data_IF_349604263178
#
_entry.id   IF_349604263178
#
_cell.length_a   1.000
_cell.length_b   1.000
_cell.length_c   1.000
_cell.angle_alpha   90.00
_cell.angle_beta   90.00
_cell.angle_gamma   90.00
#
_symmetry.space_group_name_H-M   'P 1'
#
loop_
_entity.id
_entity.type
_entity.pdbx_description
1 polymer ?
#
# COMPACT_ATOMS: atom_id res chain seq x y z
N UNK A 1 18.95 -0.42 16.88
CA UNK A 1 18.38 -0.31 16.01
C UNK A 1 19.28 0.15 15.27
N UNK A 2 19.81 -0.85 13.91
CA UNK A 2 20.35 -0.64 12.79
C UNK A 2 20.60 1.14 12.26
N UNK A 3 21.59 1.78 12.12
CA UNK A 3 21.54 2.96 11.76
C UNK A 3 21.13 3.05 9.78
N UNK A 4 20.74 4.16 8.88
CA UNK A 4 20.89 3.75 7.88
C UNK A 4 21.85 3.33 7.01
N UNK A 5 23.28 3.27 7.21
CA UNK A 5 24.29 2.71 6.85
C UNK A 5 24.11 1.35 6.88
N UNK A 6 24.15 0.89 8.24
CA UNK A 6 24.16 -0.11 8.56
C UNK A 6 23.40 -1.38 7.08
N UNK A 7 21.40 -0.27 7.34
CA UNK A 7 20.65 -1.26 6.47
C UNK A 7 21.41 -0.95 4.94
N UNK A 8 22.22 -0.51 4.39
CA UNK A 8 22.86 0.08 2.90
C UNK A 8 23.99 -1.17 3.17
N UNK A 9 24.54 -1.14 4.20
CA UNK A 9 25.82 -2.39 3.83
C UNK A 9 25.07 -3.78 3.77
N UNK A 10 23.83 -3.97 4.41
CA UNK A 10 23.15 -5.31 4.69
C UNK A 10 22.99 -5.56 3.30
N UNK A 11 21.53 -4.73 2.36
CA UNK A 11 21.55 -4.87 1.12
C UNK A 11 22.43 -4.52 0.25
N UNK A 12 23.78 -4.30 0.40
CA UNK A 12 24.72 -4.95 -0.60
C UNK A 12 25.39 -6.06 -0.30
N UNK A 13 25.39 -6.47 0.60
CA UNK A 13 26.29 -8.09 1.10
C UNK A 13 25.29 -9.16 0.74
N UNK A 14 23.86 -8.43 0.72
CA UNK A 14 22.77 -9.42 0.28
C UNK A 14 22.88 -9.51 -0.98
N UNK A 15 23.00 -8.42 -1.44
CA UNK A 15 23.16 -8.34 -3.21
C UNK A 15 23.91 -9.09 -3.99
N UNK A 16 25.27 -8.70 -3.65
CA UNK A 16 26.27 -9.76 -3.97
C UNK A 16 26.55 -11.00 -3.58
N UNK A 17 25.92 -11.44 -2.58
CA UNK A 17 25.90 -13.14 -2.54
C UNK A 17 24.89 -13.65 -2.80
N UNK A 18 23.81 -13.00 -3.73
CA UNK A 18 22.85 -13.01 -4.29
C UNK A 18 22.77 -13.56 -5.97
N UNK A 19 23.89 -12.30 -6.72
CA UNK A 19 24.86 -12.35 -7.93
C UNK A 19 25.66 -13.41 -7.94
N UNK A 20 26.14 -13.37 -6.90
CA UNK A 20 27.06 -14.11 -7.01
C UNK A 20 26.62 -16.24 -7.00
N UNK A 21 25.38 -16.35 -6.57
CA UNK A 21 24.57 -17.69 -6.28
C UNK A 21 24.16 -17.95 -7.76
N UNK A 22 23.15 -16.86 -8.26
CA UNK A 22 22.99 -16.34 -9.67
C UNK A 22 23.99 -16.97 -10.79
N UNK A 23 25.30 -16.65 -10.76
CA UNK A 23 26.21 -16.71 -11.68
C UNK A 23 26.44 -18.16 -11.72
N UNK A 24 26.50 -18.67 -10.63
CA UNK A 24 27.13 -19.95 -10.65
C UNK A 24 26.05 -21.09 -11.04
N UNK A 25 24.38 -20.80 -10.66
CA UNK A 25 23.81 -21.41 -11.12
C UNK A 25 23.05 -21.49 -12.53
N UNK A 26 23.45 -20.15 -13.50
CA UNK A 26 23.21 -19.79 -14.75
C UNK A 26 21.78 -19.36 -14.63
N UNK A 27 21.46 -18.96 -13.19
CA UNK A 27 19.87 -17.86 -13.33
C UNK A 27 20.41 -16.28 -12.85
N UNK A 28 18.85 -15.66 -12.86
CA UNK A 28 19.01 -14.63 -12.73
C UNK A 28 17.92 -13.93 -12.06
N UNK A 29 18.29 -12.70 -11.38
CA UNK A 29 16.64 -12.09 -10.58
C UNK A 29 15.65 -11.39 -11.63
N UNK A 30 14.65 -12.04 -11.77
CA UNK A 30 13.44 -10.85 -12.81
C UNK A 30 14.29 -9.20 -12.74
N UNK A 31 13.66 -8.76 -13.67
CA UNK A 31 13.72 -7.66 -14.12
C UNK A 31 12.30 -6.68 -13.81
N UNK A 32 11.81 -5.95 -13.48
CA UNK A 32 10.17 -5.56 -12.99
C UNK A 32 9.19 -5.68 -14.16
N UNK A 33 10.02 -5.43 -15.47
CA UNK A 33 8.69 -5.27 -16.31
C UNK A 33 8.99 -7.15 -17.23
N UNK A 34 10.27 -7.94 -16.83
CA UNK A 34 10.04 -9.45 -17.27
C UNK A 34 8.38 -10.02 -16.63
N UNK A 35 7.42 -10.69 -18.20
CA UNK A 35 6.87 -11.89 -17.57
C UNK A 35 7.41 -12.79 -16.71
N UNK A 36 6.14 -12.68 -15.32
CA UNK A 36 6.43 -14.01 -14.50
C UNK A 36 6.14 -15.33 -15.34
N UNK A 37 7.05 -16.08 -14.93
CA UNK A 37 7.44 -17.21 -15.14
C UNK A 37 7.85 -18.78 -14.36
N UNK A 38 7.32 -19.66 -14.43
CA UNK A 38 8.26 -20.72 -12.77
C UNK A 38 10.03 -20.82 -13.48
N UNK A 39 10.10 -20.18 -14.12
CA UNK A 39 11.69 -20.47 -14.63
C UNK A 39 12.19 -19.08 -13.78
N UNK A 40 11.42 -17.80 -13.77
CA UNK A 40 12.36 -16.67 -13.73
C UNK A 40 12.34 -16.72 -12.22
N UNK A 41 11.81 -17.73 -11.39
CA UNK A 41 11.80 -17.79 -9.58
C UNK A 41 12.97 -18.91 -9.83
N UNK A 42 13.60 -19.28 -10.57
CA UNK A 42 14.34 -20.49 -10.64
C UNK A 42 15.34 -20.16 -9.48
N UNK A 43 16.15 -19.07 -9.05
CA UNK A 43 17.10 -18.49 -8.22
C UNK A 43 16.62 -18.90 -6.82
N UNK A 44 15.04 -19.10 -6.23
CA UNK A 44 14.45 -18.83 -4.92
C UNK A 44 14.94 -20.61 -4.55
N UNK A 45 15.46 -21.29 -5.91
CA UNK A 45 15.40 -22.83 -5.28
C UNK A 45 16.53 -23.24 -4.54
N UNK A 46 17.86 -22.31 -4.42
CA UNK A 46 18.68 -21.99 -3.54
C UNK A 46 18.39 -21.42 -2.33
N UNK A 47 18.52 -21.91 -1.02
CA UNK A 47 17.87 -21.62 0.00
C UNK A 47 19.09 -20.29 0.42
N UNK A 48 20.18 -20.28 0.44
CA UNK A 48 20.95 -18.64 0.46
C UNK A 48 20.45 -17.92 -0.42
N UNK A 49 20.36 -18.01 -1.54
CA UNK A 49 19.76 -17.11 -2.73
C UNK A 49 18.10 -16.47 -2.16
N UNK A 50 17.23 -17.77 -1.77
CA UNK A 50 16.05 -17.23 -1.48
C UNK A 50 16.22 -15.94 -0.11
N UNK A 51 16.88 -16.68 1.02
CA UNK A 51 17.03 -16.23 2.05
C UNK A 51 17.86 -14.91 2.13
N UNK A 52 19.30 -14.59 0.95
CA UNK A 52 19.49 -13.19 0.63
C UNK A 52 18.35 -12.23 0.22
N UNK A 53 17.41 -12.61 -0.82
CA UNK A 53 16.47 -11.61 -1.66
C UNK A 53 15.59 -11.48 -0.22
N UNK A 54 15.26 -12.27 0.17
CA UNK A 54 14.20 -11.69 1.61
C UNK A 54 15.00 -10.65 2.64
N UNK A 55 16.04 -11.08 2.58
CA UNK A 55 17.26 -10.14 3.81
C UNK A 55 17.42 -8.94 3.04
N UNK A 56 17.99 -8.78 1.59
CA UNK A 56 17.26 -7.28 1.06
C UNK A 56 16.59 -6.65 0.75
N UNK A 57 14.81 -7.26 0.86
CA UNK A 57 13.98 -6.99 1.05
C UNK A 57 13.39 -6.05 2.03
N UNK A 58 13.34 -7.19 2.97
CA UNK A 58 13.55 -6.49 4.30
C UNK A 58 14.38 -4.89 4.83
N UNK A 59 15.87 -5.31 4.42
CA UNK A 59 16.22 -4.32 4.73
C UNK A 59 15.79 -3.16 4.64
N UNK A 60 15.45 -3.18 2.63
CA UNK A 60 15.27 -1.79 1.90
C UNK A 60 13.69 -1.40 2.43
N UNK A 61 13.36 -2.36 2.84
CA UNK A 61 11.88 -1.84 3.41
C UNK A 61 11.92 -1.27 5.18
N UNK A 62 12.58 -1.77 5.76
CA UNK A 62 13.20 -0.91 7.10
C UNK A 62 13.62 0.25 6.82
N UNK A 63 14.80 0.46 5.72
CA UNK A 63 15.49 1.68 5.21
C UNK A 63 14.48 2.65 4.88
N UNK A 64 13.41 2.07 4.02
CA UNK A 64 12.37 3.34 3.43
C UNK A 64 11.43 3.51 4.41
N UNK A 65 11.26 2.74 5.32
CA UNK A 65 10.29 3.10 6.71
C UNK A 65 11.02 4.06 7.61
N UNK A 66 12.52 4.16 7.88
CA UNK A 66 13.48 5.10 8.19
C UNK A 66 13.09 6.73 7.58
N UNK A 67 13.56 6.79 6.25
CA UNK A 67 13.83 7.92 5.71
C UNK A 67 12.35 7.98 4.74
N UNK A 68 11.39 7.26 5.09
CA UNK A 68 10.09 8.15 4.66
C UNK A 68 8.84 8.76 5.83
N UNK A 69 8.41 9.73 5.32
CA UNK A 69 7.68 10.29 6.96
C UNK A 69 6.91 9.30 7.54
N UNK A 70 6.40 9.01 8.55
CA UNK A 70 5.63 8.10 8.62
C UNK A 70 3.93 7.88 8.16
N UNK A 71 3.87 9.00 7.67
CA UNK A 71 2.35 9.21 6.81
C UNK A 71 2.63 8.47 5.31
N UNK A 72 4.08 8.43 4.82
CA UNK A 72 4.14 7.91 3.60
C UNK A 72 4.31 6.15 3.21
N UNK A 73 4.81 5.78 4.68
CA UNK A 73 4.85 4.16 5.29
C UNK A 73 3.67 3.61 5.32
N UNK A 74 3.30 4.12 5.69
CA UNK A 74 1.55 3.27 5.82
C UNK A 74 0.53 3.41 4.59
N UNK A 75 1.66 4.07 3.73
CA UNK A 75 0.25 3.66 2.36
C UNK A 75 0.74 2.80 1.52
N UNK A 76 2.09 2.07 1.67
CA UNK A 76 2.87 1.50 1.00
C UNK A 76 2.65 -0.09 1.17
N UNK A 77 1.99 -0.41 2.06
CA UNK A 77 1.93 -1.55 2.80
C UNK A 77 0.12 -1.95 2.82
N UNK A 78 -0.69 -1.11 2.58
CA UNK A 78 -2.31 -1.32 2.97
C UNK A 78 -3.12 -1.31 1.55
N UNK A 79 -3.12 -0.57 0.81
CA UNK A 79 -4.18 -0.20 -0.55
C UNK A 79 -4.01 0.65 -1.39
N UNK A 80 -3.81 -0.44 -2.56
CA UNK A 80 -3.99 0.98 -3.42
C UNK A 80 -5.38 2.09 -3.89
N UNK A 81 -5.25 2.92 -4.47
CA UNK A 81 -6.69 3.83 -4.79
C UNK A 81 -7.06 3.23 -5.56
N UNK A 82 -8.66 3.69 -5.51
CA UNK A 82 -9.68 3.49 -6.51
C UNK A 82 -9.64 4.88 -7.53
N UNK A 83 -9.74 4.57 -8.81
CA UNK A 83 -10.52 5.93 -9.93
C UNK A 83 -11.67 5.94 -9.81
N UNK A 84 -12.13 7.52 -9.92
CA UNK A 84 -13.53 8.33 -9.40
C UNK A 84 -14.63 7.81 -10.12
N UNK A 85 -14.48 7.35 -11.48
CA UNK A 85 -15.47 6.26 -11.73
C UNK A 85 -16.08 5.13 -11.24
N UNK A 86 -15.11 4.31 -10.43
CA UNK A 86 -15.34 3.45 -9.56
C UNK A 86 -15.82 3.88 -8.12
N UNK A 87 -15.29 4.72 -8.23
CA UNK A 87 -16.13 5.20 -6.74
C UNK A 87 -17.77 5.61 -6.74
N UNK A 88 -17.56 6.52 -7.97
CA UNK A 88 -18.88 7.20 -8.68
C UNK A 88 -20.09 5.69 -8.66
N UNK A 89 -19.22 4.61 -9.26
CA UNK A 89 -20.29 3.67 -9.68
C UNK A 89 -20.75 2.87 -8.26
N UNK A 90 -20.48 2.78 -7.38
CA UNK A 90 -20.42 2.09 -6.17
C UNK A 90 -21.62 3.15 -5.19
N UNK A 91 -21.85 4.59 -5.28
CA UNK A 91 -22.63 5.27 -4.70
C UNK A 91 -23.49 5.99 -5.65
N UNK A 92 -23.54 5.84 -6.79
CA UNK A 92 -24.91 6.65 -7.95
C UNK A 92 -24.39 8.14 -7.88
N UNK A 93 -23.29 8.64 -7.71
CA UNK A 93 -22.93 10.17 -7.65
C UNK A 93 -22.34 10.26 -9.37
N UNK A 94 -22.27 11.28 -9.89
CA UNK A 94 -21.39 12.03 -10.55
C UNK A 94 -19.92 12.38 -10.81
N UNK A 95 -19.56 11.31 -11.54
CA UNK A 95 -18.06 11.05 -11.34
C UNK A 95 -16.76 12.51 -11.34
N UNK A 96 -17.02 13.27 -12.07
CA UNK A 96 -16.72 15.01 -12.36
C UNK A 96 -17.03 15.39 -11.13
N UNK A 97 -18.62 15.88 -10.60
CA UNK A 97 -18.49 16.26 -9.40
C UNK A 97 -17.70 15.68 -8.12
N UNK A 98 -18.08 14.39 -8.17
CA UNK A 98 -17.33 13.38 -6.55
C UNK A 98 -15.74 13.62 -6.79
N UNK A 99 -15.00 13.92 -8.04
CA UNK A 99 -13.40 14.16 -8.17
C UNK A 99 -13.58 15.36 -7.41
N UNK A 100 -13.92 16.25 -8.20
CA UNK A 100 -13.73 17.71 -7.52
C UNK A 100 -14.37 17.90 -5.67
N UNK A 101 -15.50 17.21 -5.44
CA UNK A 101 -15.30 17.09 -3.92
C UNK A 101 -13.69 16.47 -3.23
N UNK A 102 -13.89 15.01 -4.11
CA UNK A 102 -12.79 14.55 -3.26
C UNK A 102 -11.08 14.84 -3.18
N UNK A 103 -10.91 15.60 -4.89
CA UNK A 103 -9.95 16.61 -4.42
C UNK A 103 -9.72 17.98 -3.75
N UNK A 104 -11.11 18.33 -3.02
CA UNK A 104 -10.88 18.96 -2.48
C UNK A 104 -10.19 18.91 -0.82
N UNK A 105 -11.13 17.88 -0.84
CA UNK A 105 -11.06 17.16 0.61
C UNK A 105 -9.36 15.99 0.32
N UNK A 106 -8.39 16.00 -0.33
CA UNK A 106 -7.40 15.34 -0.55
C UNK A 106 -6.43 16.79 -0.45
N UNK A 107 -6.85 18.03 -0.33
CA UNK A 107 -6.16 18.90 -0.54
C UNK A 107 -6.18 19.64 1.63
N UNK A 108 -7.08 19.00 2.03
CA UNK A 108 -7.14 19.06 3.45
C UNK A 108 -6.80 17.89 4.11
N UNK A 109 -6.41 16.78 3.30
CA UNK A 109 -5.36 15.54 3.63
C UNK A 109 -6.79 14.48 4.32
N UNK A 110 -7.63 14.50 4.00
CA UNK A 110 -8.99 13.47 4.19
C UNK A 110 -8.68 12.31 3.32
N UNK A 111 -8.50 13.03 1.73
CA UNK A 111 -8.20 11.54 0.87
C UNK A 111 -6.57 11.88 0.81
N UNK A 112 -5.92 11.05 -0.26
CA UNK A 112 -4.97 11.55 -1.23
C UNK A 112 -5.33 10.85 -2.47
N UNK A 113 -5.14 11.61 -3.75
CA UNK A 113 -5.16 11.60 -5.02
C UNK A 113 -3.56 10.86 -5.07
N UNK A 114 -3.57 10.24 -5.44
CA UNK A 114 -2.25 8.80 -6.21
C UNK A 114 -1.73 9.36 -7.52
N UNK A 115 -2.89 9.61 -8.52
CA UNK A 115 -2.49 9.30 -9.81
C UNK A 115 -3.90 10.30 -10.04
N UNK A 116 -3.87 10.87 -11.35
CA UNK A 116 -5.37 11.65 -11.66
C UNK A 116 -6.27 10.84 -11.56
N UNK A 117 -7.03 11.71 -11.25
CA UNK A 117 -8.59 10.54 -10.69
C UNK A 117 -8.53 9.21 -9.87
N UNK A 118 -7.18 8.89 -9.44
CA UNK A 118 -7.37 7.85 -8.69
C UNK A 118 -7.10 8.25 -6.99
N UNK A 119 -8.04 7.90 -6.32
CA UNK A 119 -7.92 8.30 -4.45
C UNK A 119 -7.64 7.34 -3.82
N UNK A 120 -7.23 7.42 -2.78
CA UNK A 120 -6.84 6.41 -1.71
C UNK A 120 -6.90 6.98 0.16
N UNK A 121 -7.46 6.19 0.48
CA UNK A 121 -7.97 6.43 1.86
C UNK A 121 -6.95 7.19 3.03
N UNK A 122 -7.00 8.01 3.60
CA UNK A 122 -5.95 8.50 4.79
C UNK A 122 -6.07 7.63 5.99
N UNK A 123 -5.23 8.47 7.05
CA UNK A 123 -5.70 8.01 8.40
C UNK A 123 -6.93 8.69 8.66
N UNK A 124 -7.01 9.80 7.99
CA UNK A 124 -8.28 10.34 8.63
C UNK A 124 -9.26 10.26 8.48
N UNK A 125 -9.79 9.91 6.83
CA UNK A 125 -10.40 8.72 6.01
C UNK A 125 -10.85 7.90 6.72
N UNK A 126 -9.87 6.77 6.95
CA UNK A 126 -9.76 5.58 7.67
C UNK A 126 -10.76 6.10 9.37
N UNK A 127 -10.43 6.65 10.21
CA UNK A 127 -11.04 6.91 11.23
C UNK A 127 -12.65 7.26 11.17
N UNK A 128 -12.82 7.86 9.84
CA UNK A 128 -14.65 7.79 9.18
C UNK A 128 -15.22 6.93 9.03
N UNK A 129 -14.40 5.75 8.93
CA UNK A 129 -14.91 4.08 8.56
C UNK A 129 -15.47 3.57 9.36
N UNK A 130 -16.64 3.01 9.20
CA UNK A 130 -17.82 2.02 10.15
C UNK A 130 -17.56 0.59 9.97
N UNK A 131 -16.59 0.40 9.08
CA UNK A 131 -16.47 -0.72 8.90
C UNK A 131 -17.10 -2.23 8.69
N UNK A 132 -18.86 -1.46 8.26
CA UNK A 132 -19.77 -2.10 8.06
C UNK A 132 -19.11 -2.26 6.27
N UNK A 133 -20.13 -3.56 6.10
CA UNK A 133 -20.05 -3.28 4.28
C UNK A 133 -21.53 -2.80 3.57
N UNK A 134 -21.16 -2.04 2.53
CA UNK A 134 -21.75 -1.09 2.00
C UNK A 134 -23.27 -1.35 1.47
N UNK A 135 -23.66 -2.73 1.58
CA UNK A 135 -24.55 -3.14 1.71
C UNK A 135 -25.73 -3.05 2.68
N UNK A 136 -25.02 -3.04 3.45
CA UNK A 136 -25.94 -2.93 5.02
C UNK A 136 -26.14 -1.87 5.43
N UNK A 137 -24.95 -0.34 4.97
CA UNK A 137 -25.29 0.33 5.30
C UNK A 137 -26.16 1.19 4.42
N UNK A 138 -26.47 0.80 3.18
CA UNK A 138 -27.48 1.09 2.04
C UNK A 138 -29.06 0.75 3.15
N UNK A 139 -29.22 -0.96 3.63
CA UNK A 139 -30.05 -1.43 4.16
C UNK A 139 -30.56 -0.59 5.42
N UNK A 140 -30.06 -0.27 6.08
CA UNK A 140 -30.06 0.09 7.78
C UNK A 140 -29.21 1.60 7.98
N UNK A 141 -29.94 2.71 7.12
CA UNK A 141 -28.63 4.02 7.30
C UNK A 141 -28.39 4.64 8.79
N UNK A 142 -29.62 3.77 9.22
CA UNK A 142 -30.00 4.49 10.84
C UNK A 142 -28.84 3.60 11.77
N UNK A 143 -28.92 2.44 11.61
CA UNK A 143 -27.72 1.46 12.47
C UNK A 143 -26.30 1.34 11.99
N UNK A 144 -26.00 2.99 10.90
CA UNK A 144 -24.47 2.29 10.43
C UNK A 144 -23.50 2.86 11.18
N UNK A 145 -23.73 3.06 12.41
CA UNK A 145 -22.71 3.53 13.89
C UNK A 145 -22.81 1.94 14.73
N UNK A 146 -23.72 1.70 14.91
CA UNK A 146 -23.81 0.15 15.82
C UNK A 146 -23.14 -0.74 15.77
N UNK A 147 -22.31 -1.01 16.79
CA UNK A 147 -21.00 -2.41 16.94
C UNK A 147 -20.13 -1.63 16.60
N UNK A 148 -19.83 -0.47 16.09
CA UNK A 148 -18.13 0.11 15.41
C UNK A 148 -17.62 0.69 16.78
N UNK A 149 -16.52 1.07 16.54
CA UNK A 149 -15.78 1.94 17.02
C UNK A 149 -15.90 3.05 17.38
N UNK A 150 -17.06 3.79 17.19
CA UNK A 150 -17.65 4.87 17.18
C UNK A 150 -17.15 6.06 17.07
N UNK A 151 -15.73 6.36 16.55
CA UNK A 151 -15.41 7.85 15.84
C UNK A 151 -15.90 8.43 14.97
N UNK A 152 -16.24 7.41 13.91
CA UNK A 152 -17.40 8.32 12.58
C UNK A 152 -18.38 8.71 13.14
N UNK A 153 -18.61 8.32 14.80
CA UNK A 153 -20.73 8.89 14.78
C UNK A 153 -19.85 10.34 15.10
N UNK A 154 -18.58 10.47 15.65
CA UNK A 154 -18.68 11.76 16.05
C UNK A 154 -18.19 13.15 14.89
N UNK A 155 -18.18 12.59 13.81
CA UNK A 155 -18.04 13.32 12.61
C UNK A 155 -19.47 13.69 11.96
N UNK A 156 -20.69 13.56 12.90
CA UNK A 156 -22.04 12.93 12.02
C UNK A 156 -23.03 13.26 12.90
N UNK A 157 -22.67 14.00 14.43
CA UNK A 157 -23.63 14.59 15.26
C UNK A 157 -23.27 16.54 15.09
N UNK A 158 -24.25 16.92 14.47
CA UNK A 158 -25.19 18.19 14.02
C UNK A 158 -26.76 18.06 14.46
#
# INVERSE_FOLDING_TARGET
>A
MPSPNQLLAIIQTSLTTLEQICSNSGTHVPEVDEPFTPLSEAFRADPVAAQAAQTASAAALHLAAMLTPPQVSLYHIVGGGLHIKEIATKNGQDPDKLGRFIRFLAVNHVYREVSPDVFANTRISSMLDTLKPTADLFAHPEDKYDGTIGLAALASHQ
#
